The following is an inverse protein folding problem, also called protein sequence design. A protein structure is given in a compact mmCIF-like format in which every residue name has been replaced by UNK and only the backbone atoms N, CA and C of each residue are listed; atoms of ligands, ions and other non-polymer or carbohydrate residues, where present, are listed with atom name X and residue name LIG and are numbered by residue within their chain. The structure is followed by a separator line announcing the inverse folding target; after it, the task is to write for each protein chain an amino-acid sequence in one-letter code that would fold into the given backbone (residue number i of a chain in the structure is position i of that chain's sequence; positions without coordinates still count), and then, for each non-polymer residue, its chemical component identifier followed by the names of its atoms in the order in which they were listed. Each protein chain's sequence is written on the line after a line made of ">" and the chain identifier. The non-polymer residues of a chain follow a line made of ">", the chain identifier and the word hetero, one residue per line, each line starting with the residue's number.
data_IF_258880190382
#
_entry.id   IF_258880190382
#
_cell.length_a   1.000
_cell.length_b   1.000
_cell.length_c   1.000
_cell.angle_alpha   90.00
_cell.angle_beta   90.00
_cell.angle_gamma   90.00
#
_symmetry.space_group_name_H-M   'P 1'
#
loop_
_entity.id
_entity.type
_entity.pdbx_description
1 polymer ?
#
# COMPACT_ATOMS: atom_id res chain seq x y z
N UNK A 1 -21.53 3.48 -16.41
CA UNK A 1 -20.59 3.97 -15.27
C UNK A 1 -19.41 2.65 -14.66
N UNK A 2 -18.44 2.68 -15.04
CA UNK A 2 -17.55 2.05 -13.97
C UNK A 2 -17.72 3.09 -12.38
N UNK A 3 -18.24 1.81 -11.44
CA UNK A 3 -18.57 2.29 -10.47
C UNK A 3 -17.33 1.83 -9.49
N UNK A 4 -17.18 2.42 -8.10
CA UNK A 4 -16.35 1.94 -7.40
C UNK A 4 -16.99 0.47 -6.65
N UNK A 5 -16.18 -0.35 -6.82
CA UNK A 5 -16.62 -1.60 -5.86
C UNK A 5 -16.13 -1.65 -4.49
N UNK A 6 -17.00 -1.06 -3.55
CA UNK A 6 -16.58 -0.93 -2.15
C UNK A 6 -15.90 -2.63 -1.39
N UNK A 7 -16.73 -3.79 -2.49
CA UNK A 7 -16.63 -4.87 -1.45
C UNK A 7 -14.82 -5.03 -1.84
N UNK A 8 -14.35 -5.16 -3.03
CA UNK A 8 -13.32 -5.35 -3.66
C UNK A 8 -12.13 -4.48 -2.89
N UNK A 9 -12.37 -3.07 -2.36
CA UNK A 9 -11.80 -2.11 -1.85
C UNK A 9 -11.73 -2.96 -0.38
N UNK A 10 -12.47 -3.07 0.47
CA UNK A 10 -12.47 -3.87 1.93
C UNK A 10 -11.57 -4.66 1.88
N UNK A 11 -11.80 -6.07 0.76
CA UNK A 11 -10.93 -7.11 0.44
C UNK A 11 -9.61 -7.07 0.75
N UNK A 12 -9.10 -5.94 -0.67
CA UNK A 12 -7.48 -5.25 -0.50
C UNK A 12 -7.35 -4.69 0.65
N UNK A 13 -8.02 -4.11 1.50
CA UNK A 13 -8.03 -3.08 2.76
C UNK A 13 -7.06 -4.32 3.70
N UNK A 14 -8.44 -5.12 3.74
CA UNK A 14 -7.72 -6.20 4.61
C UNK A 14 -6.73 -7.34 4.33
N UNK A 15 -6.87 -7.59 2.87
CA UNK A 15 -5.05 -8.51 2.73
C UNK A 15 -3.92 -7.40 3.48
N UNK A 16 -3.82 -6.04 2.94
CA UNK A 16 -2.88 -5.00 3.43
C UNK A 16 -2.83 -4.83 4.60
N UNK A 17 -3.82 -5.03 5.57
CA UNK A 17 -3.21 -4.99 6.78
C UNK A 17 -2.71 -6.59 7.42
N UNK A 18 -3.23 -8.05 7.28
CA UNK A 18 -2.97 -8.99 7.20
C UNK A 18 -0.91 -8.97 6.83
N UNK A 19 -0.94 -8.50 5.56
CA UNK A 19 0.08 -7.89 5.19
C UNK A 19 1.07 -6.78 6.18
N UNK A 20 0.47 -5.86 6.77
CA UNK A 20 1.11 -5.14 7.21
C UNK A 20 1.41 -6.07 8.96
N UNK A 21 0.91 -6.65 9.34
CA UNK A 21 1.02 -7.47 10.61
C UNK A 21 2.21 -8.39 10.25
N UNK A 22 1.75 -9.66 9.58
CA UNK A 22 2.66 -10.16 9.37
C UNK A 22 4.00 -9.73 9.02
N UNK A 23 4.22 -8.56 7.79
CA UNK A 23 5.73 -7.93 7.85
C UNK A 23 6.11 -7.50 8.57
N UNK A 24 5.73 -6.71 9.76
CA UNK A 24 5.83 -5.86 11.02
C UNK A 24 6.52 -7.12 11.92
N UNK A 25 6.03 -8.21 11.80
CA UNK A 25 6.35 -9.54 12.65
C UNK A 25 7.37 -10.12 12.65
N UNK A 26 8.25 -10.04 10.76
CA UNK A 26 9.09 -10.18 10.39
C UNK A 26 10.26 -9.43 10.36
N UNK A 27 10.28 -7.81 11.28
CA UNK A 27 11.15 -6.87 11.48
C UNK A 27 12.38 -7.59 12.20
N UNK A 28 13.39 -7.04 10.50
CA UNK A 28 14.86 -7.36 11.59
C UNK A 28 15.30 -6.01 12.46
N UNK A 29 14.95 -6.52 13.71
CA UNK A 29 15.99 -5.65 14.80
C UNK A 29 15.55 -4.69 15.25
N UNK A 30 15.58 -4.29 16.83
CA UNK A 30 15.31 -3.06 17.38
C UNK A 30 15.50 -2.12 16.84
N UNK A 31 16.44 -1.64 16.18
CA UNK A 31 16.83 -1.03 15.23
C UNK A 31 16.38 0.02 14.10
N UNK A 32 15.40 -0.87 13.77
CA UNK A 32 14.43 -0.35 13.04
C UNK A 32 13.19 0.50 12.94
N UNK A 33 13.13 0.59 15.00
CA UNK A 33 12.84 0.97 15.48
C UNK A 33 12.74 2.38 16.19
N UNK A 34 14.19 2.16 16.27
CA UNK A 34 14.97 3.48 17.00
C UNK A 34 15.40 4.34 16.00
N UNK A 35 15.09 4.16 14.58
CA UNK A 35 15.06 5.32 13.93
C UNK A 35 13.65 6.18 13.85
N UNK A 36 12.35 5.50 14.16
CA UNK A 36 11.41 5.84 14.58
C UNK A 36 11.14 7.19 15.58
N UNK A 37 12.20 6.20 16.65
CA UNK A 37 12.70 7.31 17.87
C UNK A 37 13.02 8.61 17.63
N UNK A 38 14.05 8.34 16.82
CA UNK A 38 14.85 9.86 16.28
C UNK A 38 13.70 11.22 15.97
N UNK A 39 12.51 10.43 14.65
CA UNK A 39 11.46 11.71 14.41
C UNK A 39 10.58 11.62 15.56
N UNK A 40 10.34 10.95 16.23
CA UNK A 40 9.40 11.24 17.37
C UNK A 40 9.20 11.69 18.61
N UNK A 41 10.49 11.59 19.23
CA UNK A 41 11.60 12.16 20.24
C UNK A 41 10.67 11.13 21.55
N UNK A 42 9.48 10.49 21.55
CA UNK A 42 9.37 9.53 22.48
C UNK A 42 10.23 8.03 22.58
N UNK A 43 10.14 7.69 23.52
CA UNK A 43 11.16 6.17 23.94
C UNK A 43 9.62 5.25 23.48
N UNK A 44 9.76 4.42 22.29
CA UNK A 44 8.49 3.37 22.11
C UNK A 44 8.96 2.02 22.83
N UNK A 45 8.54 1.96 23.89
CA UNK A 45 8.88 0.55 24.40
C UNK A 45 7.43 -0.10 23.39
N UNK A 46 6.27 0.75 22.93
CA UNK A 46 5.05 0.01 21.83
C UNK A 46 4.77 1.56 21.03
N UNK A 47 4.30 0.48 20.20
CA UNK A 47 3.54 1.52 18.81
C UNK A 47 2.32 2.20 19.29
N UNK A 48 2.38 3.48 18.79
CA UNK A 48 1.69 4.31 19.71
C UNK A 48 0.26 4.29 19.30
N UNK A 49 -0.80 4.74 19.85
CA UNK A 49 -2.52 4.56 19.08
C UNK A 49 -1.88 5.36 17.90
N UNK A 50 -1.72 6.85 17.74
CA UNK A 50 -1.46 7.85 16.70
C UNK A 50 -0.92 6.87 15.60
N UNK A 51 0.05 6.02 15.59
CA UNK A 51 1.01 5.68 14.66
C UNK A 51 0.30 4.42 14.32
N UNK A 52 -0.67 3.68 15.08
CA UNK A 52 -1.35 2.77 14.49
C UNK A 52 -2.59 3.02 13.69
N UNK A 53 -3.28 4.30 14.26
CA UNK A 53 -4.39 4.66 13.21
C UNK A 53 -3.78 5.27 12.18
N UNK A 54 -2.79 6.06 12.14
CA UNK A 54 -2.26 6.41 11.12
C UNK A 54 -1.70 5.81 9.79
N UNK A 55 -1.41 4.30 10.55
CA UNK A 55 -1.18 3.36 9.43
C UNK A 55 -2.60 2.72 9.09
N UNK A 56 -3.17 2.74 9.52
CA UNK A 56 -4.74 2.14 8.57
C UNK A 56 -4.86 3.32 8.18
N UNK A 57 -5.06 4.38 8.42
CA UNK A 57 -5.68 5.61 7.30
C UNK A 57 -5.01 5.68 6.48
N UNK A 58 -3.43 5.61 5.97
CA UNK A 58 -2.71 5.63 5.24
C UNK A 58 -3.00 4.73 4.13
N UNK A 59 -2.71 3.21 4.98
CA UNK A 59 -3.77 1.89 3.82
C UNK A 59 -4.88 2.41 3.07
N UNK A 60 -6.11 2.72 3.81
CA UNK A 60 -6.97 3.01 3.31
C UNK A 60 -6.90 4.27 2.11
N UNK A 61 -6.65 5.00 2.54
CA UNK A 61 -6.26 6.49 1.35
C UNK A 61 -5.86 5.97 0.11
N UNK A 62 -4.69 4.66 0.41
CA UNK A 62 -3.91 4.67 -0.87
C UNK A 62 -4.82 3.29 -1.47
N UNK A 63 -5.61 2.56 -0.91
CA UNK A 63 -6.13 1.68 -1.81
C UNK A 63 -7.86 2.89 -2.53
N UNK A 64 -8.00 3.59 -1.80
CA UNK A 64 -9.28 4.49 -2.24
C UNK A 64 -8.93 4.79 -3.43
N UNK A 65 -7.52 5.86 -3.25
CA UNK A 65 -6.81 6.35 -4.40
C UNK A 65 -6.68 5.73 -5.76
N UNK A 66 -5.74 4.49 -5.84
CA UNK A 66 -6.19 3.48 -6.32
C UNK A 66 -7.27 2.98 -7.12
N UNK A 67 -7.92 2.67 -6.48
CA UNK A 67 -9.57 2.47 -6.97
C UNK A 67 -9.80 3.75 -7.67
N UNK A 68 -9.79 4.70 -7.72
CA UNK A 68 -10.47 6.00 -7.66
C UNK A 68 -9.79 5.96 -9.40
N UNK A 69 -8.86 6.00 -9.39
CA UNK A 69 -7.64 6.24 -10.58
C UNK A 69 -8.38 5.40 -11.91
N UNK A 70 -8.47 3.81 -11.05
CA UNK A 70 -8.56 3.01 -12.05
C UNK A 70 -9.96 2.70 -12.95
N UNK A 71 -11.13 3.95 -12.17
CA UNK A 71 -12.13 4.19 -12.59
C UNK A 71 -11.73 5.61 -14.16
N UNK A 72 -10.77 6.04 -14.00
CA UNK A 72 -10.84 7.47 -14.69
C UNK A 72 -10.05 6.92 -15.68
N UNK A 73 -9.14 5.92 -15.60
CA UNK A 73 -8.29 5.12 -17.22
C UNK A 73 -9.91 4.25 -17.86
N UNK A 74 -10.14 4.72 -19.10
CA UNK A 74 -11.12 4.14 -19.89
C UNK A 74 -10.50 3.65 -20.73
N UNK A 75 -11.03 2.28 -21.35
CA UNK A 75 -10.13 1.89 -22.32
C UNK A 75 -9.27 1.14 -22.29
N UNK A 76 -9.04 0.88 -21.26
CA UNK A 76 -7.74 -0.35 -20.87
C UNK A 76 -8.03 -1.77 -20.06
N UNK A 77 -7.50 -2.57 -20.96
CA UNK A 77 -7.65 -4.16 -20.28
C UNK A 77 -7.39 -4.14 -18.96
N UNK A 78 -7.81 -5.11 -18.69
CA UNK A 78 -7.41 -5.59 -17.15
C UNK A 78 -6.13 -6.11 -16.65
N UNK A 79 -5.42 -6.34 -17.30
CA UNK A 79 -3.76 -6.04 -17.89
C UNK A 79 -3.15 -4.78 -18.06
N UNK A 80 -3.88 -4.10 -18.78
CA UNK A 80 -3.01 -2.17 -19.18
C UNK A 80 -3.27 -1.46 -17.56
N UNK A 81 -4.47 -2.15 -16.53
CA UNK A 81 -4.72 -1.34 -15.23
C UNK A 81 -3.79 -1.88 -14.54
N UNK A 82 -3.59 -3.81 -14.24
CA UNK A 82 -2.14 -4.16 -13.91
C UNK A 82 -1.24 -3.72 -13.45
N UNK A 83 -0.86 -3.57 -14.94
CA UNK A 83 0.52 -2.83 -15.15
C UNK A 83 1.03 -1.22 -14.76
N UNK A 84 -0.14 -0.82 -14.93
CA UNK A 84 -0.40 0.99 -14.56
C UNK A 84 -0.43 0.95 -12.89
N UNK A 85 -0.83 -0.16 -12.05
CA UNK A 85 -0.91 0.20 -10.58
C UNK A 85 0.79 -0.09 -10.28
N UNK A 86 1.70 -1.24 -11.07
CA UNK A 86 2.78 -1.54 -10.86
C UNK A 86 3.49 -0.31 -11.07
N UNK A 87 3.43 0.56 -12.21
CA UNK A 87 3.98 1.84 -12.60
C UNK A 87 3.73 2.72 -11.61
N UNK A 88 2.59 2.95 -11.26
CA UNK A 88 2.70 3.79 -10.27
C UNK A 88 3.81 3.62 -8.88
N UNK A 89 3.96 2.35 -8.60
CA UNK A 89 4.62 2.03 -7.27
C UNK A 89 6.12 1.95 -7.78
N UNK A 90 6.24 1.55 -9.00
CA UNK A 90 7.98 1.72 -9.26
C UNK A 90 8.47 3.42 -9.87
N UNK A 91 7.65 4.03 -10.47
CA UNK A 91 7.41 5.44 -11.08
C UNK A 91 7.15 6.75 -9.73
N UNK A 92 6.46 6.31 -9.05
CA UNK A 92 6.34 7.03 -7.83
C UNK A 92 6.80 7.08 -6.67
N UNK A 93 6.60 5.91 -6.51
CA UNK A 93 7.32 5.30 -4.93
C UNK A 93 8.65 5.14 -4.69
N UNK A 94 9.44 5.01 -5.72
CA UNK A 94 10.69 4.31 -5.94
C UNK A 94 11.70 5.16 -5.79
N UNK A 95 11.33 6.66 -6.36
CA UNK A 95 12.05 7.68 -6.27
C UNK A 95 11.72 8.51 -5.25
N UNK A 96 10.59 8.66 -4.37
CA UNK A 96 10.56 9.42 -3.13
C UNK A 96 11.67 8.46 -2.07
N UNK A 97 11.26 7.28 -2.45
CA UNK A 97 11.82 6.43 -1.54
C UNK A 97 13.31 6.49 -1.15
N UNK A 98 13.97 6.85 -2.94
CA UNK A 98 15.62 6.89 -3.06
C UNK A 98 15.83 8.53 -2.48
N UNK A 99 15.11 9.23 -2.05
CA UNK A 99 15.17 10.77 -1.58
C UNK A 99 14.91 10.41 -0.40
N UNK A 100 14.22 9.88 0.13
CA UNK A 100 14.03 9.69 2.12
C UNK A 100 15.55 8.96 2.65
N UNK A 101 15.65 7.73 1.89
CA UNK A 101 16.75 7.26 2.21
C UNK A 101 18.37 7.66 2.01
N UNK A 102 17.89 8.57 1.20
CA UNK A 102 19.33 9.74 1.53
C UNK A 102 19.29 10.59 2.15
N UNK A 103 18.12 10.93 2.66
CA UNK A 103 17.99 12.05 3.86
C UNK A 103 18.39 11.28 5.28
N UNK A 104 17.29 10.04 5.77
CA UNK A 104 17.71 9.17 6.76
C UNK A 104 18.62 8.48 6.91
N UNK A 105 19.39 7.76 6.06
CA UNK A 105 20.54 7.56 6.21
C UNK A 105 20.55 5.75 6.75
N UNK A 106 19.13 5.26 5.78
CA UNK A 106 18.82 3.84 6.62
C UNK A 106 19.81 3.11 5.76
N UNK A 107 19.97 1.68 6.38
CA UNK A 107 20.90 0.74 5.86
C UNK A 107 20.20 0.33 4.58
N UNK A 108 21.12 -0.49 4.18
CA UNK A 108 20.44 -0.97 2.50
C UNK A 108 19.68 -2.42 3.25
N UNK A 109 19.78 -3.20 3.89
CA UNK A 109 19.02 -4.25 4.55
C UNK A 109 17.20 -3.44 5.17
N UNK A 110 17.62 -2.55 6.49
CA UNK A 110 16.41 -1.61 6.71
C UNK A 110 15.42 -0.98 5.10
N UNK A 111 16.21 -0.86 4.25
CA UNK A 111 15.65 -0.15 2.84
C UNK A 111 15.05 -0.96 2.18
N UNK A 112 15.54 -1.99 2.02
CA UNK A 112 15.03 -3.01 1.17
C UNK A 112 13.61 -3.81 1.75
N UNK A 113 13.85 -3.79 3.21
CA UNK A 113 12.90 -4.54 4.16
C UNK A 113 11.62 -3.38 4.03
N UNK A 114 11.52 -1.97 3.83
CA UNK A 114 10.95 -1.07 4.03
C UNK A 114 10.29 -1.23 2.45
N UNK A 115 10.64 -1.20 1.24
CA UNK A 115 10.10 -1.29 0.20
C UNK A 115 8.81 -2.81 -0.34
N UNK A 116 9.64 -3.42 0.51
CA UNK A 116 8.92 -5.35 0.22
C UNK A 116 7.85 -5.35 1.09
N UNK A 117 7.37 -3.97 1.78
CA UNK A 117 5.86 -4.17 2.56
C UNK A 117 5.17 -2.87 0.89
N UNK A 118 5.50 -1.93 0.58
CA UNK A 118 5.11 -0.95 -0.68
C UNK A 118 5.08 -2.09 -1.59
N UNK A 119 5.82 -2.87 -2.19
CA UNK A 119 5.86 -4.09 -3.14
C UNK A 119 4.65 -4.56 -2.98
N UNK A 120 4.01 -6.08 -1.93
CA UNK A 120 3.08 -6.53 -1.66
C UNK A 120 2.09 -5.69 -1.59
N UNK A 121 1.74 -4.46 -0.89
CA UNK A 121 0.16 -3.84 -1.01
C UNK A 121 -0.06 -3.70 -2.30
N UNK A 122 1.16 -3.40 -3.14
CA UNK A 122 1.08 -2.57 -4.31
C UNK A 122 0.67 -4.10 -5.22
N UNK A 123 1.10 -5.26 -5.09
CA UNK A 123 1.09 -6.51 -5.71
C UNK A 123 -0.70 -6.65 -5.78
N UNK A 124 -0.81 -7.06 -4.35
CA UNK A 124 -2.29 -6.89 -3.51
C UNK A 124 -3.03 -6.18 -4.73
N UNK A 125 -2.82 -4.93 -4.20
CA UNK A 125 -4.21 -4.01 -5.06
C UNK A 125 -4.03 -4.40 -6.64
N UNK A 126 -3.27 -4.53 -7.61
CA UNK A 126 -2.93 -4.88 -8.71
C UNK A 126 -3.66 -6.38 -9.26
N UNK A 127 -3.28 -7.15 -8.33
CA UNK A 127 -4.53 -8.40 -8.80
C UNK A 127 -5.82 -8.61 -8.15
N UNK A 128 -6.01 -7.36 -7.69
CA UNK A 128 -7.26 -7.31 -6.91
C UNK A 128 -7.99 -6.48 -7.58
N UNK A 129 -7.86 -5.32 -7.66
CA UNK A 129 -8.43 -3.94 -7.76
C UNK A 129 -8.78 -4.20 -9.87
N UNK A 130 -8.07 -4.59 -10.71
CA UNK A 130 -8.36 -4.80 -11.76
C UNK A 130 -9.35 -5.40 -12.31
N UNK A 131 -8.91 -6.93 -11.72
CA UNK A 131 -9.77 -7.98 -11.69
C UNK A 131 -11.06 -8.01 -11.54
N UNK A 132 -11.44 -7.69 -10.00
CA UNK A 132 -12.68 -7.89 -9.15
C UNK A 132 -13.19 -6.84 -10.18
N UNK A 133 -14.30 -6.92 -11.20
CA UNK A 133 -15.21 -5.96 -11.99
C UNK A 133 -16.40 -6.38 -11.02
N UNK A 134 -17.12 -5.02 -10.88
CA UNK A 134 -18.51 -5.50 -10.34
C UNK A 134 -19.44 -6.19 -11.01
N UNK A 135 -19.84 -7.14 -10.58
CA UNK A 135 -20.89 -8.38 -11.00
C UNK A 135 -21.73 -7.06 -12.21
N UNK A 136 -22.12 -7.30 -13.03
CA UNK A 136 -23.13 -6.72 -13.51
C UNK A 136 -24.12 -7.49 -13.39
N UNK A 137 -25.11 -7.12 -12.76
CA UNK A 137 -26.91 -7.46 -12.84
C UNK A 137 -26.48 -7.78 -13.88
N UNK A 138 -27.20 -10.02 -14.31
CA UNK A 138 -27.59 -10.34 -15.16
C UNK A 138 -29.17 -9.98 -14.95
N UNK A 139 -29.64 -9.53 -14.09
CA UNK A 139 -31.19 -9.11 -14.64
C UNK A 139 -31.05 -7.65 -15.02
N UNK A 140 -30.56 -7.27 -16.22
CA UNK A 140 -30.86 -6.01 -16.83
C UNK A 140 -31.55 -6.52 -18.26
N UNK A 141 -32.97 -6.63 -18.72
CA UNK A 141 -33.55 -6.89 -19.32
C UNK A 141 -33.50 -5.90 -20.80
#
# INVERSE_FOLDING_TARGET
>A
MYKINYKAIMLVFLFQILAAIAWYSFAPSLSFLEGAIKITGDKPQHLSVGMITLIFCSIFVHVLFVAWLLIRVKGTSAFGRFVLVIGMWLFIVLPNYVVLNLYLNHSALESTYLLSYGAISCLITALILPFWRSARSIFKG
#
